data_IF_598008010894
#
_entry.id   IF_598008010894
#
_cell.length_a   1.000
_cell.length_b   1.000
_cell.length_c   1.000
_cell.angle_alpha   90.00
_cell.angle_beta   90.00
_cell.angle_gamma   90.00
#
_symmetry.space_group_name_H-M   'P 1'
#
loop_
_entity.id
_entity.type
_entity.pdbx_description
1 polymer ?
#
# COMPACT_ATOMS: atom_id res chain seq x y z
N UNK A 1 -5.38 13.94 -2.71
CA UNK A 1 -5.93 12.89 -1.37
C UNK A 1 -4.25 13.06 -0.28
N UNK A 2 -5.01 13.06 1.00
CA UNK A 2 -4.42 13.68 1.93
C UNK A 2 -3.38 12.53 2.62
N UNK A 3 -3.21 11.33 2.62
CA UNK A 3 -2.43 10.37 2.51
C UNK A 3 -0.98 10.91 1.21
N UNK A 4 -1.60 10.93 0.74
CA UNK A 4 -0.34 11.48 -0.54
C UNK A 4 0.34 12.86 -0.05
N UNK A 5 -0.09 13.81 0.50
CA UNK A 5 0.54 14.99 1.18
C UNK A 5 1.40 14.71 2.52
N UNK A 6 1.17 13.96 3.45
CA UNK A 6 1.47 13.57 4.38
C UNK A 6 2.71 12.61 3.81
N UNK A 7 3.05 11.60 3.25
CA UNK A 7 3.72 10.71 2.54
C UNK A 7 4.81 11.61 2.15
N UNK A 8 4.78 12.80 0.77
CA UNK A 8 5.29 13.59 0.40
C UNK A 8 6.37 14.68 1.63
N UNK A 9 5.06 14.76 1.99
CA UNK A 9 5.76 16.43 3.21
C UNK A 9 6.16 16.07 4.80
N UNK A 10 6.02 14.99 4.81
CA UNK A 10 6.33 14.24 6.81
C UNK A 10 7.28 13.31 6.50
N UNK A 11 6.83 12.31 5.27
CA UNK A 11 7.66 11.68 5.54
C UNK A 11 8.74 11.21 4.98
N UNK A 12 8.78 12.11 3.38
CA UNK A 12 9.93 11.86 2.31
C UNK A 12 9.67 10.85 1.37
N UNK A 13 8.52 10.49 1.23
CA UNK A 13 8.14 9.42 0.41
C UNK A 13 7.30 9.78 -0.53
N UNK A 14 8.16 9.34 -1.83
CA UNK A 14 7.00 10.09 -3.51
C UNK A 14 6.23 8.35 -3.78
N UNK A 15 5.06 9.10 -3.72
CA UNK A 15 4.08 7.85 -3.75
C UNK A 15 3.74 7.88 -6.05
N UNK A 16 3.81 6.94 -6.45
CA UNK A 16 3.34 6.19 -7.40
C UNK A 16 1.92 6.07 -7.45
N UNK A 17 1.07 6.43 -8.53
CA UNK A 17 -0.42 6.05 -8.69
C UNK A 17 -0.69 5.73 -10.51
N UNK A 18 -1.09 3.85 -10.03
CA UNK A 18 -1.26 3.41 -11.20
C UNK A 18 -2.02 2.00 -11.02
N UNK A 19 -2.43 1.44 -12.19
CA UNK A 19 -3.27 0.09 -12.19
C UNK A 19 -2.41 -1.29 -12.18
N UNK A 20 -1.47 -1.29 -10.74
CA UNK A 20 -0.83 -2.62 -10.76
C UNK A 20 -1.63 -4.00 -11.38
N UNK A 21 -2.76 -3.82 -11.26
CA UNK A 21 -3.99 -4.51 -11.17
C UNK A 21 -4.93 -4.77 -11.92
N UNK A 22 -4.73 -4.28 -13.52
CA UNK A 22 -5.78 -3.90 -14.11
C UNK A 22 -7.41 -4.15 -14.65
N UNK A 23 -7.73 -5.88 -13.14
CA UNK A 23 -8.89 -6.07 -13.52
C UNK A 23 -9.55 -5.50 -12.29
N UNK A 24 -8.97 -4.63 -11.47
CA UNK A 24 -9.13 -3.67 -10.20
C UNK A 24 -10.05 -2.19 -10.89
N UNK A 25 -10.71 -1.62 -10.38
CA UNK A 25 -11.36 -0.17 -10.85
C UNK A 25 -10.45 0.96 -10.24
N UNK A 26 -10.01 0.64 -9.56
CA UNK A 26 -8.99 1.84 -8.48
C UNK A 26 -7.84 1.51 -8.53
N UNK A 27 -6.95 2.54 -9.01
CA UNK A 27 -5.42 2.84 -9.07
C UNK A 27 -5.05 2.64 -7.58
N UNK A 28 -4.12 1.94 -7.50
CA UNK A 28 -2.84 1.29 -6.33
C UNK A 28 -2.25 2.67 -6.14
N UNK A 29 -1.74 2.81 -4.79
CA UNK A 29 -1.22 3.87 -4.55
C UNK A 29 0.41 3.10 -3.89
N UNK A 30 1.74 3.13 -4.89
CA UNK A 30 2.67 2.42 -4.88
C UNK A 30 3.87 3.27 -4.51
N UNK A 31 4.61 2.72 -3.57
CA UNK A 31 5.88 3.26 -3.31
C UNK A 31 7.01 2.43 -3.22
N UNK A 32 8.03 2.12 -3.46
CA UNK A 32 9.42 1.44 -3.21
C UNK A 32 10.20 2.04 -1.78
N UNK A 33 11.02 0.76 -0.82
CA UNK A 33 11.82 1.12 -0.42
C UNK A 33 12.90 0.25 -0.54
N UNK A 34 14.74 0.59 -0.28
CA UNK A 34 15.67 -0.25 -0.12
C UNK A 34 15.58 -1.23 0.72
N UNK A 35 16.76 -1.98 0.59
CA UNK A 35 17.28 -2.98 1.86
C UNK A 35 17.27 -2.01 3.44
N UNK A 36 17.58 -1.04 3.02
CA UNK A 36 17.85 0.05 4.30
C UNK A 36 16.39 0.93 4.58
N UNK A 37 15.34 0.37 4.21
CA UNK A 37 14.43 0.96 4.25
C UNK A 37 14.05 2.70 3.62
N UNK A 38 15.03 2.93 3.13
CA UNK A 38 14.85 4.53 2.50
C UNK A 38 14.31 4.47 1.38
N UNK A 39 13.48 5.51 0.87
CA UNK A 39 12.42 5.37 0.29
C UNK A 39 13.80 5.53 -1.48
N UNK A 40 12.84 4.71 -2.30
CA UNK A 40 13.46 4.71 -3.50
C UNK A 40 12.43 5.13 -4.65
N UNK A 41 13.17 6.31 -5.88
CA UNK A 41 11.99 6.69 -7.16
C UNK A 41 12.03 5.25 -7.84
N UNK A 42 10.22 4.68 -8.09
CA UNK A 42 9.47 3.97 -8.52
C UNK A 42 8.82 4.14 -9.83
N UNK A 43 8.74 5.35 -10.33
CA UNK A 43 7.83 5.91 -11.29
C UNK A 43 8.57 5.45 -12.41
N UNK A 44 9.78 5.31 -13.08
CA UNK A 44 10.59 5.08 -14.10
C UNK A 44 10.13 3.93 -14.62
N UNK A 45 10.66 2.76 -13.44
CA UNK A 45 10.67 1.58 -13.37
C UNK A 45 8.97 1.30 -14.13
N UNK A 46 8.00 1.75 -13.04
CA UNK A 46 6.55 1.23 -13.14
C UNK A 46 6.16 1.84 -14.62
N UNK A 47 6.64 2.94 -15.05
CA UNK A 47 6.07 3.59 -16.18
C UNK A 47 6.70 3.22 -17.51
N UNK A 48 7.84 1.97 -17.43
CA UNK A 48 8.24 1.74 -18.24
C UNK A 48 7.67 0.54 -18.83
N UNK A 49 6.57 -0.03 -17.81
CA UNK A 49 5.60 -1.62 -17.76
C UNK A 49 4.67 -1.45 -18.90
N UNK A 50 4.40 -1.69 -19.76
CA UNK A 50 2.82 -1.90 -20.25
C UNK A 50 1.90 -1.84 -19.84
N UNK A 51 0.80 -1.04 -20.27
CA UNK A 51 -0.19 -0.50 -20.15
C UNK A 51 -1.44 -1.49 -19.71
N UNK A 52 -2.23 -1.34 -18.86
CA UNK A 52 -3.21 -2.39 -18.70
C UNK A 52 -2.70 -3.87 -19.11
N UNK A 53 -1.23 -4.06 -18.05
CA UNK A 53 -0.95 -5.49 -17.78
C UNK A 53 -1.01 -5.44 -16.32
N UNK A 54 -0.44 -6.65 -15.67
CA UNK A 54 -0.11 -6.91 -13.97
C UNK A 54 1.23 -6.42 -13.97
N UNK A 55 1.53 -5.64 -13.05
CA UNK A 55 2.61 -5.20 -13.10
C UNK A 55 3.52 -5.92 -11.79
N UNK A 56 4.36 -6.68 -12.14
CA UNK A 56 5.19 -7.98 -11.47
C UNK A 56 6.08 -7.41 -11.29
N UNK A 57 6.41 -7.04 -10.27
CA UNK A 57 7.77 -7.00 -9.30
C UNK A 57 8.68 -8.24 -8.67
N UNK A 58 7.89 -9.47 -8.67
CA UNK A 58 8.56 -10.18 -8.18
C UNK A 58 9.30 -11.26 -9.33
N UNK A 59 10.62 -10.39 -9.49
CA UNK A 59 11.37 -10.93 -10.50
C UNK A 59 13.12 -10.68 -9.92
N UNK A 60 14.27 -11.18 -10.57
CA UNK A 60 15.58 -11.48 -9.91
C UNK A 60 16.39 -9.75 -9.85
N UNK A 61 15.67 -8.93 -10.87
CA UNK A 61 16.06 -7.94 -10.98
C UNK A 61 15.39 -6.42 -10.18
N UNK A 62 14.23 -6.81 -9.54
CA UNK A 62 13.35 -5.81 -9.11
C UNK A 62 12.91 -6.18 -7.42
N UNK A 63 13.90 -7.39 -6.72
CA UNK A 63 13.35 -7.83 -5.85
C UNK A 63 13.93 -7.10 -4.76
N UNK A 64 15.34 -6.26 -5.08
CA UNK A 64 15.73 -5.79 -4.00
C UNK A 64 14.83 -4.47 -3.36
N UNK A 65 14.04 -4.15 -4.17
CA UNK A 65 12.90 -3.01 -3.69
C UNK A 65 11.95 -3.69 -3.24
N UNK A 66 11.71 -3.22 -1.69
CA UNK A 66 10.15 -3.60 -0.71
C UNK A 66 9.29 -2.60 -1.38
N UNK A 67 8.31 -3.39 -2.34
CA UNK A 67 7.24 -2.80 -3.07
C UNK A 67 6.08 -2.81 -2.00
N UNK A 68 5.53 -1.63 -1.31
CA UNK A 68 4.82 -1.67 -0.83
C UNK A 68 3.39 -0.46 -1.36
N UNK A 69 2.02 -1.06 -1.62
CA UNK A 69 0.87 -0.58 -1.72
C UNK A 69 0.33 0.11 -0.49
N UNK A 70 -0.29 1.18 -0.70
CA UNK A 70 -1.10 2.04 0.35
C UNK A 70 -2.42 1.81 -0.37
N UNK A 71 -3.20 1.02 0.59
CA UNK A 71 -4.70 0.36 0.55
C UNK A 71 -5.63 1.50 1.09
N UNK A 72 -5.76 2.51 0.89
CA UNK A 72 -7.37 2.98 1.47
C UNK A 72 -8.29 2.18 1.89
N UNK A 73 -8.95 1.97 2.96
CA UNK A 73 -10.17 1.15 3.03
C UNK A 73 -12.06 1.93 3.91
N UNK A 74 -12.71 2.05 2.89
CA UNK A 74 -13.95 2.80 3.67
C UNK A 74 -14.31 1.91 5.17
N UNK A 75 -15.08 2.30 5.26
CA UNK A 75 -15.44 2.00 7.09
C UNK A 75 -16.17 0.59 6.50
N UNK A 76 -17.09 0.73 5.20
CA UNK A 76 -17.81 -0.06 4.87
C UNK A 76 -17.38 -1.57 4.64
N UNK A 77 -15.97 -1.66 4.04
CA UNK A 77 -15.43 -3.09 4.16
C UNK A 77 -15.06 -3.97 5.59
N UNK A 78 -15.36 -3.07 6.28
CA UNK A 78 -14.72 -3.85 7.98
C UNK A 78 -15.93 -4.35 8.28
N UNK A 79 -15.79 -5.03 8.85
CA UNK A 79 -16.81 -6.06 9.35
C UNK A 79 -17.48 -6.36 10.58
N UNK A 80 -18.54 -5.65 11.04
CA UNK A 80 -19.10 -5.31 12.41
C UNK A 80 -19.26 -6.90 13.28
N UNK A 81 -18.21 -5.83 14.54
CA UNK A 81 -18.16 -7.36 15.24
C UNK A 81 -16.73 -7.88 15.06
N UNK A 82 -16.20 -8.07 14.25
CA UNK A 82 -15.13 -8.86 13.65
C UNK A 82 -14.09 -7.59 13.48
N UNK A 83 -12.75 -8.37 13.83
CA UNK A 83 -11.38 -7.18 13.40
C UNK A 83 -11.07 -7.95 11.90
N UNK A 84 -12.16 -7.97 11.16
CA UNK A 84 -11.87 -8.82 9.39
C UNK A 84 -12.30 -7.68 8.79
N UNK A 85 -11.80 -7.75 7.75
CA UNK A 85 -12.55 -6.89 6.27
C UNK A 85 -13.73 -8.02 5.45
N UNK A 86 -14.38 -7.71 4.75
CA UNK A 86 -14.91 -8.67 3.67
C UNK A 86 -13.80 -9.28 2.32
N UNK A 87 -14.09 -10.48 2.00
CA UNK A 87 -13.27 -11.40 1.27
C UNK A 87 -12.73 -10.60 0.10
N UNK A 88 -13.19 -9.68 -0.21
CA UNK A 88 -12.83 -8.93 -1.63
C UNK A 88 -11.91 -8.66 -1.38
N UNK A 89 -11.65 -8.22 -0.23
CA UNK A 89 -10.25 -7.13 0.28
C UNK A 89 -8.83 -8.35 0.16
N UNK A 90 -9.55 -9.33 0.95
CA UNK A 90 -8.51 -10.29 1.06
C UNK A 90 -7.85 -10.61 -0.23
N UNK A 91 -8.92 -10.92 -0.97
CA UNK A 91 -8.66 -11.42 -2.46
C UNK A 91 -7.69 -10.24 -3.53
N UNK A 92 -7.99 -9.31 -3.08
CA UNK A 92 -6.60 -8.08 -4.15
C UNK A 92 -5.99 -7.93 -2.92
N UNK A 93 -5.59 -8.28 -1.57
CA UNK A 93 -4.00 -8.66 -1.09
C UNK A 93 -3.26 -9.89 -1.39
N UNK A 94 -4.23 -10.93 -1.84
CA UNK A 94 -3.63 -11.84 -2.05
C UNK A 94 -2.96 -12.26 -3.64
N UNK A 95 -3.63 -11.06 -4.70
CA UNK A 95 -3.04 -10.81 -5.97
C UNK A 95 -1.84 -9.88 -5.91
N UNK A 96 -2.11 -8.80 -4.63
CA UNK A 96 -0.58 -7.96 -4.79
C UNK A 96 0.66 -8.77 -3.96
N UNK A 97 0.09 -9.57 -3.25
CA UNK A 97 1.06 -10.39 -2.54
C UNK A 97 1.96 -11.15 -4.13
N UNK A 98 1.45 -11.63 -4.44
CA UNK A 98 1.69 -12.69 -5.76
C UNK A 98 2.71 -12.39 -6.66
N UNK A 99 2.73 -10.75 -7.15
CA UNK A 99 2.97 -10.06 -7.85
C UNK A 99 4.14 -9.36 -7.29
N UNK A 100 4.41 -9.65 -5.95
CA UNK A 100 5.23 -8.58 -5.79
C UNK A 100 5.41 -7.10 -4.35
N UNK A 101 4.39 -7.09 -4.42
CA UNK A 101 3.63 -5.82 -3.52
C UNK A 101 3.39 -6.17 -2.47
N UNK A 102 3.50 -5.45 -1.18
CA UNK A 102 2.80 -5.76 -0.08
C UNK A 102 1.84 -4.83 0.41
N UNK A 103 0.68 -5.12 0.63
CA UNK A 103 -0.10 -4.24 0.71
C UNK A 103 -0.24 -3.46 2.15
N UNK A 104 -0.63 -2.17 2.26
CA UNK A 104 -0.91 -1.40 3.73
C UNK A 104 -2.15 -0.90 3.87
N UNK A 105 -2.98 -1.56 4.69
CA UNK A 105 -4.16 -0.58 4.53
C UNK A 105 -4.51 0.40 5.54
N UNK A 106 -5.36 1.03 5.21
CA UNK A 106 -5.56 2.50 5.79
C UNK A 106 -7.32 2.31 6.32
N UNK A 107 -7.44 2.38 7.21
CA UNK A 107 -8.64 2.24 7.60
C UNK A 107 -9.46 3.51 7.42
N UNK A 108 -10.53 4.17 7.01
CA UNK A 108 -10.65 5.35 6.73
C UNK A 108 -11.38 5.56 8.23
N UNK A 109 -12.12 5.06 8.89
CA UNK A 109 -12.91 4.93 10.65
C UNK A 109 -11.77 5.52 11.31
N UNK A 110 -10.50 5.08 10.82
CA UNK A 110 -8.97 5.31 12.36
C UNK A 110 -8.60 6.60 11.62
N UNK A 111 -8.74 6.87 10.45
CA UNK A 111 -7.85 7.60 9.37
C UNK A 111 -8.44 9.17 9.93
N UNK A 112 -10.15 9.41 9.70
CA UNK A 112 -10.77 10.47 10.08
C UNK A 112 -10.88 10.63 11.44
N UNK A 113 -10.35 10.31 12.36
CA UNK A 113 -10.27 10.52 13.87
C UNK A 113 -8.67 11.16 14.61
N UNK A 114 -8.03 10.82 13.52
CA UNK A 114 -6.46 11.53 13.99
C UNK A 114 -6.57 12.90 13.40
N UNK A 115 -5.69 13.69 13.99
CA UNK A 115 -4.79 14.95 13.74
C UNK A 115 -3.69 14.75 12.27
N UNK A 116 -3.19 15.49 11.62
CA UNK A 116 -2.35 15.62 10.77
C UNK A 116 -1.43 14.90 11.60
N UNK A 117 -0.74 15.36 12.65
CA UNK A 117 0.87 14.63 13.31
C UNK A 117 0.28 13.14 13.53
N UNK A 118 -1.05 12.94 14.49
CA UNK A 118 -1.37 11.48 14.30
C UNK A 118 -1.39 10.76 12.96
N UNK A 119 -1.48 11.30 12.38
CA UNK A 119 -1.67 10.94 11.17
C UNK A 119 -0.45 10.15 10.07
N UNK A 120 0.56 11.17 10.55
CA UNK A 120 1.77 11.56 9.71
C UNK A 120 2.70 9.73 10.93
N UNK A 121 2.55 10.05 11.92
CA UNK A 121 3.24 9.14 12.74
C UNK A 121 2.26 7.70 13.04
N UNK A 122 1.51 7.61 12.31
CA UNK A 122 0.60 6.16 12.35
C UNK A 122 1.48 5.49 11.07
N UNK A 123 1.23 6.58 9.93
CA UNK A 123 1.66 5.79 8.67
C UNK A 123 3.08 5.60 8.30
N UNK A 124 3.96 6.71 9.48
CA UNK A 124 5.39 6.24 9.62
C UNK A 124 5.40 4.63 10.40
N UNK A 125 4.42 4.10 11.27
CA UNK A 125 4.77 2.87 11.90
C UNK A 125 4.14 1.82 11.22
N UNK A 126 2.82 2.29 10.30
CA UNK A 126 2.50 0.94 9.04
C UNK A 126 3.52 0.78 7.96
N UNK A 127 4.55 1.67 8.27
CA UNK A 127 5.30 1.60 6.58
C UNK A 127 7.04 0.79 7.13
N UNK A 128 7.32 1.33 8.40
CA UNK A 128 8.71 1.03 8.70
C UNK A 128 8.89 0.19 9.89
N UNK A 129 7.78 0.02 10.17
CA UNK A 129 8.11 -1.29 12.02
C UNK A 129 6.85 -2.01 11.44
N UNK A 130 6.73 -2.52 10.09
CA UNK A 130 5.82 -3.38 9.39
C UNK A 130 5.13 -4.18 10.80
N UNK A 131 4.10 -3.63 11.39
CA UNK A 131 2.93 -3.84 11.61
C UNK A 131 2.20 -4.49 10.77
N UNK A 132 2.74 -5.67 10.63
CA UNK A 132 1.62 -6.58 9.87
C UNK A 132 0.45 -6.92 11.28
N UNK A 133 -0.88 -6.19 10.72
CA UNK A 133 -2.05 -6.76 11.86
C UNK A 133 -1.74 -8.39 11.04
N UNK A 134 -1.89 -9.29 11.99
CA UNK A 134 -1.79 -10.41 12.41
C UNK A 134 -3.60 -11.09 11.22
N UNK A 135 -3.45 -10.54 10.00
CA UNK A 135 -4.93 -10.57 9.40
C UNK A 135 -5.00 -11.81 9.16
N UNK A 136 -4.18 -13.32 9.40
CA UNK A 136 -4.36 -14.26 9.17
C UNK A 136 -4.49 -15.16 10.11
N UNK A 137 -4.61 -14.66 11.12
CA UNK A 137 -4.59 -15.55 12.69
C UNK A 137 -6.41 -16.32 12.21
N UNK A 138 -6.43 -17.48 11.25
CA UNK A 138 -7.77 -17.73 11.80
C UNK A 138 -7.43 -18.83 10.47
#
# INVERSE_FOLDING_TARGET
MEVAFICKNKLGIELYSDYILPHYLNKDIIFGLDTHNNPVEIGSILSAMPLGSIKNVDTDELKNIKWKVLVPLSASVKIVNANCYIGYIYRKWRHLKIIGYTPIPICENIWECMDEESKAQHLRQLIYEDVQYDLFKT
#
